data_IF_255894689947
#
_entry.id   IF_255894689947
#
_cell.length_a   1.000
_cell.length_b   1.000
_cell.length_c   1.000
_cell.angle_alpha   90.00
_cell.angle_beta   90.00
_cell.angle_gamma   90.00
#
_symmetry.space_group_name_H-M   'P 1'
#
loop_
_entity.id
_entity.type
_entity.pdbx_description
1 polymer ?
#
# COMPACT_ATOMS: atom_id res chain seq x y z
N UNK A 1 -31.50 -4.88 -6.92
CA UNK A 1 -30.71 -3.79 -6.68
C UNK A 1 -29.67 -4.22 -6.26
N UNK A 2 -28.40 -4.37 -7.37
CA UNK A 2 -26.81 -4.38 -7.03
C UNK A 2 -26.25 -3.58 -6.01
N UNK A 3 -25.98 -3.72 -4.37
CA UNK A 3 -25.22 -3.34 -3.65
C UNK A 3 -23.88 -2.86 -4.53
N UNK A 4 -23.98 -1.31 -4.27
CA UNK A 4 -22.51 -0.93 -4.95
C UNK A 4 -21.48 -1.25 -4.27
N UNK A 5 -20.94 -2.54 -3.49
CA UNK A 5 -20.10 -2.26 -2.71
C UNK A 5 -19.01 -1.92 -2.20
N UNK A 6 -18.30 -1.41 -3.80
CA UNK A 6 -17.29 -0.09 -3.93
C UNK A 6 -16.86 0.53 -3.08
N UNK A 7 -17.79 1.43 -2.94
CA UNK A 7 -17.43 2.37 -2.29
C UNK A 7 -16.66 1.85 -0.37
N UNK A 8 -17.59 1.00 -0.04
CA UNK A 8 -17.30 0.55 1.12
C UNK A 8 -15.88 -0.07 1.19
N UNK A 9 -15.40 -0.60 -0.12
CA UNK A 9 -14.22 -0.83 -0.15
C UNK A 9 -13.01 0.35 -0.59
N UNK A 10 -13.37 1.62 -0.72
CA UNK A 10 -12.40 2.48 -1.18
C UNK A 10 -12.24 2.93 0.58
N UNK A 11 -13.50 3.11 1.11
CA UNK A 11 -13.37 3.83 2.29
C UNK A 11 -12.67 2.64 3.50
N UNK A 12 -12.61 1.10 3.17
CA UNK A 12 -11.60 0.06 3.93
C UNK A 12 -10.73 0.71 3.33
N UNK A 13 -10.15 0.48 2.82
CA UNK A 13 -8.51 0.94 2.16
C UNK A 13 -7.99 1.91 1.87
N UNK A 14 -8.94 3.03 2.70
CA UNK A 14 -8.33 4.71 2.94
C UNK A 14 -8.22 4.38 4.31
N UNK A 15 -9.10 3.50 5.35
CA UNK A 15 -8.68 3.57 6.62
C UNK A 15 -7.73 2.89 7.19
N UNK A 16 -7.68 1.88 6.14
CA UNK A 16 -6.44 0.78 6.81
C UNK A 16 -5.10 1.53 6.59
N UNK A 17 -4.88 1.88 5.56
CA UNK A 17 -3.86 3.01 4.98
C UNK A 17 -2.98 4.24 6.05
N UNK A 18 -4.34 4.59 6.71
CA UNK A 18 -4.39 5.84 7.09
C UNK A 18 -4.17 5.47 8.67
N UNK A 19 -4.72 3.99 9.26
CA UNK A 19 -3.93 3.57 10.50
C UNK A 19 -2.77 3.09 10.55
N UNK A 20 -2.17 2.35 9.16
CA UNK A 20 -1.06 1.93 9.02
C UNK A 20 -0.09 3.59 9.27
N UNK A 21 -0.11 4.12 8.67
CA UNK A 21 0.09 6.06 8.29
C UNK A 21 0.65 6.18 10.02
N UNK A 22 -0.32 6.22 10.70
CA UNK A 22 -0.70 6.81 12.07
C UNK A 22 0.89 5.21 13.05
N UNK A 23 0.06 4.55 13.19
CA UNK A 23 1.03 3.62 13.65
C UNK A 23 2.90 3.45 13.28
N UNK A 24 3.01 3.45 11.68
CA UNK A 24 4.14 4.04 11.78
C UNK A 24 4.99 4.70 12.47
N UNK A 25 4.61 6.26 12.64
CA UNK A 25 4.68 7.80 13.13
C UNK A 25 4.64 7.53 14.60
N UNK A 26 3.87 6.51 15.09
CA UNK A 26 3.70 6.58 16.56
C UNK A 26 4.93 5.14 17.23
N UNK A 27 5.10 4.47 15.81
CA UNK A 27 6.25 3.57 16.08
C UNK A 27 7.62 4.03 15.93
N UNK A 28 7.97 5.39 15.50
CA UNK A 28 9.27 6.00 15.71
C UNK A 28 9.20 7.17 17.10
N UNK A 29 8.17 7.33 17.31
CA UNK A 29 8.03 8.19 18.65
C UNK A 29 8.33 6.99 19.81
N UNK A 30 7.84 6.38 19.92
CA UNK A 30 7.94 5.04 20.24
C UNK A 30 9.39 4.11 20.39
N UNK A 31 10.11 4.39 19.30
CA UNK A 31 11.66 4.33 19.20
C UNK A 31 12.38 5.37 19.61
N UNK A 32 11.84 6.63 19.68
CA UNK A 32 12.69 7.84 19.82
C UNK A 32 12.81 8.55 21.67
N UNK A 33 11.19 7.86 22.49
CA UNK A 33 11.42 7.77 23.63
C UNK A 33 12.58 7.48 24.34
N UNK A 34 13.01 5.59 23.97
CA UNK A 34 13.96 5.36 24.40
C UNK A 34 14.87 5.54 24.27
N UNK A 35 15.22 6.76 23.73
CA UNK A 35 17.09 7.11 23.26
C UNK A 35 17.38 8.45 24.62
N UNK A 36 15.73 8.58 24.93
CA UNK A 36 16.05 10.18 25.56
C UNK A 36 16.35 9.88 26.69
N UNK A 37 15.85 8.76 27.47
CA UNK A 37 16.16 8.02 29.29
C UNK A 37 17.46 7.36 29.24
N UNK A 38 18.30 7.21 28.26
CA UNK A 38 19.55 6.26 28.50
C UNK A 38 20.68 6.90 27.44
N UNK A 39 20.73 8.57 27.48
CA UNK A 39 22.11 8.84 28.11
C UNK A 39 23.22 9.13 28.58
N UNK A 40 23.34 7.94 28.48
CA UNK A 40 25.66 7.09 28.84
C UNK A 40 25.31 5.93 28.29
N UNK A 41 26.56 6.03 27.60
CA UNK A 41 27.65 4.86 27.48
C UNK A 41 27.10 4.23 26.84
N UNK A 42 26.57 3.12 26.14
CA UNK A 42 26.12 2.45 25.36
C UNK A 42 25.51 2.76 23.71
N UNK A 43 26.61 2.43 23.02
CA UNK A 43 26.61 2.61 21.46
C UNK A 43 25.15 1.74 20.72
N UNK A 44 24.71 0.92 21.44
CA UNK A 44 23.86 -0.33 20.58
C UNK A 44 22.23 0.25 20.96
N UNK A 45 21.62 0.25 20.26
CA UNK A 45 20.11 1.10 20.06
C UNK A 45 19.46 0.00 21.33
N UNK A 46 18.87 0.08 22.25
CA UNK A 46 17.87 -0.58 23.10
C UNK A 46 16.33 -1.17 22.11
N UNK A 47 16.14 -2.39 21.85
CA UNK A 47 14.88 -2.42 21.14
C UNK A 47 13.74 -2.52 21.83
N UNK A 48 13.19 -1.31 21.50
CA UNK A 48 11.49 -0.98 21.99
C UNK A 48 10.51 -1.94 21.66
N UNK A 49 10.65 -2.91 22.16
CA UNK A 49 9.57 -3.69 21.85
C UNK A 49 7.56 -3.10 21.70
N UNK A 50 7.57 -2.08 22.03
CA UNK A 50 6.58 -1.12 21.31
C UNK A 50 6.78 -0.74 20.07
N UNK A 51 7.88 -0.18 19.76
CA UNK A 51 7.99 0.21 18.12
C UNK A 51 8.13 -0.65 17.13
N UNK A 52 8.53 -1.67 17.89
CA UNK A 52 8.46 -3.29 16.82
C UNK A 52 7.02 -3.71 16.51
N UNK A 53 5.86 -3.71 17.53
CA UNK A 53 5.14 -4.08 17.95
C UNK A 53 3.96 -3.21 16.27
N UNK A 54 3.97 -1.55 16.96
CA UNK A 54 3.61 -1.41 15.69
C UNK A 54 3.70 -0.74 14.37
N UNK A 55 5.16 -0.64 14.33
CA UNK A 55 6.14 -1.05 12.73
C UNK A 55 5.15 -2.22 11.97
N UNK A 56 5.78 -3.89 12.84
CA UNK A 56 4.74 -5.06 12.02
C UNK A 56 3.34 -4.88 12.57
N UNK A 57 2.29 -4.19 13.12
CA UNK A 57 1.07 -3.99 12.64
C UNK A 57 1.19 -3.17 11.63
N UNK A 58 1.88 -1.77 11.46
CA UNK A 58 1.57 -0.75 10.18
C UNK A 58 1.77 -1.74 8.92
N UNK A 59 2.82 -2.49 8.46
CA UNK A 59 3.07 -3.58 7.49
C UNK A 59 1.83 -4.06 7.52
N UNK A 60 1.31 -4.82 8.22
CA UNK A 60 0.56 -5.82 7.64
C UNK A 60 -0.87 -5.08 7.57
N UNK A 61 -1.07 -4.24 8.29
CA UNK A 61 -2.24 -3.59 7.73
C UNK A 61 -1.90 -2.82 6.24
N UNK A 62 -0.92 -2.44 5.89
CA UNK A 62 -0.58 -1.82 4.66
C UNK A 62 -1.04 -3.22 3.62
N UNK A 63 -0.44 -4.16 3.97
CA UNK A 63 -0.16 -5.29 3.02
C UNK A 63 -1.95 -6.01 2.81
N UNK A 64 -2.71 -5.79 3.75
CA UNK A 64 -3.86 -6.08 3.87
C UNK A 64 -4.88 -4.96 2.94
N UNK A 65 -4.70 -3.85 2.86
CA UNK A 65 -4.69 -2.77 2.33
C UNK A 65 -4.74 -2.71 0.73
N UNK A 66 -3.68 -3.04 0.18
CA UNK A 66 -2.75 -3.49 -0.75
C UNK A 66 -3.35 -4.76 -1.37
N UNK A 67 -3.88 -5.83 -0.85
CA UNK A 67 -4.05 -6.96 -1.06
C UNK A 67 -5.64 -7.08 -1.45
N UNK A 68 -6.46 -6.03 -0.73
CA UNK A 68 -8.09 -5.85 -0.50
C UNK A 68 -7.91 -5.12 -2.28
N UNK A 69 -7.73 -3.74 -2.57
CA UNK A 69 -7.69 -3.38 -3.52
C UNK A 69 -7.36 -4.02 -5.19
N UNK A 70 -6.46 -4.67 -5.08
CA UNK A 70 -5.55 -5.70 -5.94
C UNK A 70 -6.59 -6.61 -6.12
N UNK A 71 -7.24 -7.57 -5.64
CA UNK A 71 -8.20 -8.81 -5.56
C UNK A 71 -9.23 -8.25 -6.00
N UNK A 72 -9.55 -7.03 -5.32
CA UNK A 72 -11.35 -7.06 -5.66
C UNK A 72 -11.43 -6.03 -7.14
N UNK A 73 -9.84 -5.23 -7.25
CA UNK A 73 -9.92 -4.39 -8.58
C UNK A 73 -9.13 -5.39 -10.07
N UNK A 74 -9.28 -6.49 -9.43
CA UNK A 74 -8.86 -7.57 -10.20
C UNK A 74 -7.40 -7.34 -11.05
N UNK A 75 -6.77 -8.09 -11.73
CA UNK A 75 -5.70 -8.30 -12.72
C UNK A 75 -5.73 -7.71 -14.28
N UNK A 76 -5.26 -6.13 -14.53
CA UNK A 76 -5.18 -6.05 -15.72
C UNK A 76 -4.10 -6.21 -16.39
N UNK A 77 -3.92 -7.36 -17.00
CA UNK A 77 -2.61 -7.68 -18.08
C UNK A 77 -2.71 -6.89 -19.25
N UNK A 78 -1.99 -6.14 -19.70
CA UNK A 78 -2.12 -5.54 -20.64
C UNK A 78 -1.06 -6.15 -21.19
N UNK A 79 -1.23 -7.34 -22.10
CA UNK A 79 -0.40 -8.27 -22.61
C UNK A 79 0.35 -7.34 -24.07
N UNK A 80 -0.33 -6.79 -24.90
CA UNK A 80 0.39 -6.21 -26.02
C UNK A 80 0.43 -4.26 -25.90
N UNK A 81 1.23 -3.57 -26.38
CA UNK A 81 1.49 -2.14 -26.75
C UNK A 81 0.64 -1.45 -27.80
N UNK A 82 -0.11 -2.23 -28.89
CA UNK A 82 -1.21 -2.12 -29.55
C UNK A 82 -2.04 -1.81 -28.65
N UNK A 83 -2.63 -3.00 -28.30
CA UNK A 83 -4.19 -2.96 -27.15
C UNK A 83 -4.25 -1.77 -26.01
N UNK A 84 -2.83 -1.33 -25.26
CA UNK A 84 -2.82 0.17 -24.59
C UNK A 84 -2.55 1.06 -25.59
N UNK A 85 -2.61 1.24 -26.62
CA UNK A 85 -2.98 2.36 -27.80
C UNK A 85 -4.49 2.99 -27.91
N UNK A 86 -5.27 1.43 -28.25
CA UNK A 86 -6.66 1.51 -28.51
C UNK A 86 -7.32 1.48 -27.24
N UNK A 87 -7.10 1.58 -26.07
CA UNK A 87 -7.39 1.35 -25.08
C UNK A 87 -8.28 2.70 -24.49
N UNK A 88 -9.53 2.57 -23.81
CA UNK A 88 -10.43 3.72 -23.27
C UNK A 88 -9.68 4.66 -22.38
N UNK A 89 -9.55 5.47 -21.95
CA UNK A 89 -8.96 6.64 -20.75
C UNK A 89 -9.05 5.74 -19.30
N UNK A 90 -9.55 5.33 -19.12
CA UNK A 90 -10.34 4.56 -17.64
C UNK A 90 -9.50 3.47 -17.62
N UNK A 91 -8.84 2.99 -18.57
CA UNK A 91 -7.84 1.77 -19.01
C UNK A 91 -6.81 2.26 -18.40
N UNK A 92 -6.45 2.75 -19.62
CA UNK A 92 -4.86 3.92 -19.43
C UNK A 92 -4.44 4.00 -17.69
N UNK A 93 -5.34 4.88 -17.26
CA UNK A 93 -5.42 5.30 -15.44
C UNK A 93 -5.34 4.17 -14.83
N UNK A 94 -5.96 2.98 -15.01
CA UNK A 94 -6.15 1.93 -14.43
C UNK A 94 -4.59 1.52 -14.29
N UNK A 95 -3.89 1.02 -15.34
CA UNK A 95 -2.59 0.89 -15.34
C UNK A 95 -1.67 1.71 -14.65
N UNK A 96 -1.83 3.23 -15.08
CA UNK A 96 -0.84 3.88 -14.28
C UNK A 96 -0.88 3.60 -12.70
N UNK A 97 -2.21 3.64 -12.25
CA UNK A 97 -2.39 3.70 -10.97
C UNK A 97 -2.22 2.21 -10.18
N UNK A 98 -1.87 1.72 -11.25
CA UNK A 98 -1.40 0.31 -10.35
C UNK A 98 -0.29 0.22 -10.08
N UNK A 99 0.84 0.81 -11.82
CA UNK A 99 2.25 0.58 -11.18
C UNK A 99 2.63 1.56 -10.29
N UNK A 100 1.81 2.61 -10.00
CA UNK A 100 2.22 3.65 -9.11
C UNK A 100 2.18 2.82 -7.57
N UNK A 101 0.38 2.18 -7.76
CA UNK A 101 0.26 1.38 -5.77
C UNK A 101 1.53 0.75 -5.99
N UNK A 102 1.78 -0.53 -6.66
CA UNK A 102 2.96 -1.34 -6.71
C UNK A 102 3.70 -0.93 -5.93
N UNK A 103 4.74 0.36 -6.64
CA UNK A 103 5.92 0.95 -6.45
C UNK A 103 5.40 1.50 -4.88
N UNK A 104 4.91 2.25 -4.79
CA UNK A 104 4.62 2.59 -3.67
C UNK A 104 4.54 1.58 -2.32
N UNK A 105 3.42 0.53 -2.45
CA UNK A 105 3.72 -0.64 -1.35
C UNK A 105 4.98 -0.78 -1.25
N UNK A 106 5.75 -1.38 -2.13
CA UNK A 106 7.25 -1.88 -2.07
C UNK A 106 8.07 -1.09 -1.55
N UNK A 107 8.05 0.69 -1.64
CA UNK A 107 8.82 1.22 -0.53
C UNK A 107 8.46 1.27 0.73
N UNK A 108 7.10 1.70 0.58
CA UNK A 108 6.51 1.65 2.40
C UNK A 108 6.78 0.58 2.98
N UNK A 109 6.76 -0.72 2.30
CA UNK A 109 6.53 -1.68 3.12
C UNK A 109 8.04 -2.45 3.03
N UNK A 110 9.31 -2.14 2.72
CA UNK A 110 10.43 -2.02 2.73
C UNK A 110 11.05 -1.28 4.01
N UNK A 111 10.84 0.01 3.82
CA UNK A 111 10.81 1.00 4.81
C UNK A 111 10.03 0.46 6.58
N UNK A 112 9.20 0.38 6.05
CA UNK A 112 8.04 -0.27 7.69
C UNK A 112 8.63 -1.57 8.20
N UNK A 113 9.45 -2.59 7.30
CA UNK A 113 10.23 -4.18 7.77
C UNK A 113 11.38 -3.80 8.31
N UNK A 114 12.23 -2.78 7.71
CA UNK A 114 13.40 -2.45 7.89
C UNK A 114 13.39 -1.97 9.41
N UNK A 115 12.69 -0.63 9.87
CA UNK A 115 12.58 0.27 10.48
C UNK A 115 12.14 -0.72 11.76
N UNK A 116 10.97 -2.04 11.58
CA UNK A 116 10.43 -2.98 12.38
C UNK A 116 11.78 -3.79 13.41
N UNK A 117 12.59 -4.37 11.69
CA UNK A 117 13.43 -5.50 11.94
C UNK A 117 14.49 -4.56 13.13
N UNK A 118 14.82 -3.71 12.81
CA UNK A 118 16.10 -2.77 13.22
C UNK A 118 15.36 -2.51 14.64
N UNK A 119 14.74 -2.76 15.06
CA UNK A 119 13.94 -2.73 16.37
C UNK A 119 13.56 -4.24 17.31
N UNK A 120 13.68 -5.01 16.57
CA UNK A 120 13.29 -6.87 16.85
C UNK A 120 14.57 -7.04 17.84
N UNK A 121 15.69 -6.52 17.66
CA UNK A 121 16.80 -6.86 18.50
C UNK A 121 17.69 -6.24 19.02
N UNK A 122 18.52 -6.60 20.13
CA UNK A 122 19.88 -5.62 20.44
C UNK A 122 20.75 -6.21 19.18
N UNK A 123 21.13 -5.17 18.42
CA UNK A 123 22.47 -5.04 17.75
C UNK A 123 23.42 -5.38 18.23
N UNK A 124 24.41 -6.35 17.44
CA UNK A 124 25.76 -6.34 18.11
C UNK A 124 26.99 -5.67 17.15
N UNK A 125 26.06 -4.85 15.68
CA UNK A 125 26.93 -3.99 15.49
C UNK A 125 25.92 -2.69 15.01
N UNK A 126 26.37 -1.29 15.80
CA UNK A 126 26.01 -0.10 15.80
C UNK A 126 25.87 0.34 14.25
N UNK A 127 24.66 0.11 13.39
CA UNK A 127 24.44 0.82 12.17
C UNK A 127 23.47 1.91 12.62
N UNK A 128 24.22 3.15 11.68
CA UNK A 128 23.41 4.50 11.45
C UNK A 128 22.10 4.31 10.37
N UNK A 129 21.14 3.38 11.45
CA UNK A 129 20.03 3.08 10.40
C UNK A 129 19.47 4.53 10.45
N UNK A 130 18.91 5.25 9.54
CA UNK A 130 18.60 6.36 9.79
C UNK A 130 17.42 6.66 10.39
N UNK A 131 17.14 7.91 10.70
CA UNK A 131 16.00 8.03 12.03
C UNK A 131 14.79 8.76 11.94
N UNK A 132 14.12 7.89 10.19
CA UNK A 132 13.01 8.12 10.29
C UNK A 132 12.56 7.15 8.91
N UNK A 133 12.79 5.70 9.29
CA UNK A 133 12.56 4.87 7.88
C UNK A 133 11.13 4.59 8.97
N UNK A 134 10.54 4.56 9.77
CA UNK A 134 9.18 3.99 10.36
C UNK A 134 8.45 5.43 10.06
N UNK A 135 8.79 6.44 10.08
CA UNK A 135 7.92 8.09 9.72
C UNK A 135 7.89 7.74 8.19
N UNK A 136 8.90 7.68 7.44
CA UNK A 136 8.76 7.87 5.53
C UNK A 136 7.78 6.89 5.58
N UNK A 137 8.29 5.53 6.19
CA UNK A 137 7.15 4.40 5.52
C UNK A 137 5.48 4.87 5.68
N UNK A 138 5.65 5.38 6.94
CA UNK A 138 4.15 5.78 7.70
C UNK A 138 3.66 6.62 6.35
N UNK A 139 4.36 7.61 6.07
CA UNK A 139 4.12 8.57 4.97
C UNK A 139 3.38 7.95 3.74
N UNK A 140 4.23 7.26 3.34
CA UNK A 140 4.45 6.52 2.13
C UNK A 140 2.92 5.67 2.35
N UNK A 141 2.28 5.26 3.21
CA UNK A 141 1.15 4.62 3.32
C UNK A 141 0.01 5.48 3.21
N UNK A 142 -0.40 6.63 3.39
CA UNK A 142 -1.05 7.79 3.15
C UNK A 142 -0.72 7.78 1.46
N UNK A 143 0.23 8.02 1.16
CA UNK A 143 0.45 8.41 -0.21
C UNK A 143 -0.15 6.94 -1.29
N UNK A 144 0.34 5.75 -0.61
CA UNK A 144 -0.50 4.60 -0.89
C UNK A 144 -1.92 4.53 -1.15
N UNK A 145 -2.49 4.94 0.15
CA UNK A 145 -3.78 4.95 -0.10
C UNK A 145 -4.64 5.95 -1.08
N UNK A 146 -3.72 7.54 -1.56
CA UNK A 146 -4.41 8.49 -2.35
C UNK A 146 -4.16 7.86 -3.99
N UNK A 147 -3.59 7.25 -4.23
CA UNK A 147 -3.08 6.26 -5.51
C UNK A 147 -4.02 4.91 -5.75
N UNK A 148 -4.23 3.94 -4.12
CA UNK A 148 -4.97 2.58 -4.65
C UNK A 148 -6.31 3.20 -4.51
N UNK A 149 -7.18 4.03 -4.11
CA UNK A 149 -8.15 4.16 -4.54
C UNK A 149 -8.54 4.73 -5.72
N UNK A 150 -8.04 5.41 -6.72
CA UNK A 150 -8.16 6.06 -8.02
C UNK A 150 -8.18 4.66 -8.49
N UNK A 151 -6.89 3.69 -8.16
CA UNK A 151 -6.76 2.70 -9.29
C UNK A 151 -8.03 1.97 -9.04
N UNK A 152 -8.59 1.82 -7.88
CA UNK A 152 -9.74 0.94 -7.67
C UNK A 152 -10.96 1.21 -8.54
N UNK A 153 -11.24 2.59 -7.76
CA UNK A 153 -12.49 3.26 -8.80
C UNK A 153 -12.33 2.82 -10.70
N UNK A 154 -11.23 3.42 -11.11
CA UNK A 154 -10.95 3.29 -12.73
C UNK A 154 -10.78 1.73 -13.07
N UNK A 155 -10.27 0.88 -12.20
CA UNK A 155 -10.48 -1.06 -12.54
C UNK A 155 -11.76 -1.24 -12.94
N UNK A 156 -12.75 -0.96 -11.31
CA UNK A 156 -13.97 -1.00 -11.35
C UNK A 156 -14.58 -0.44 -12.67
N UNK A 157 -14.40 0.93 -13.29
CA UNK A 157 -15.29 1.23 -13.79
C UNK A 157 -14.56 0.74 -15.76
N UNK A 158 -13.40 0.28 -15.56
CA UNK A 158 -13.19 -0.55 -16.90
C UNK A 158 -13.95 -1.44 -17.09
N UNK A 159 -13.88 -1.72 -16.21
CA UNK A 159 -14.78 -3.57 -16.18
C UNK A 159 -16.37 -3.89 -16.04
N UNK A 160 -16.72 -2.10 -16.09
CA UNK A 160 -18.13 -2.09 -16.30
C UNK A 160 -18.33 -1.46 -17.55
N UNK A 161 -17.46 -1.13 -18.58
CA UNK A 161 -16.89 -0.50 -19.58
C UNK A 161 -17.16 -1.66 -20.69
N UNK A 162 -16.46 -2.92 -20.34
CA UNK A 162 -15.99 -4.16 -20.83
C UNK A 162 -17.22 -4.68 -20.60
N UNK A 163 -18.23 -4.95 -19.84
CA UNK A 163 -19.21 -5.75 -19.56
C UNK A 163 -20.64 -5.31 -20.41
N UNK A 164 -20.44 -3.60 -20.52
CA UNK A 164 -21.40 -3.14 -21.31
C UNK A 164 -21.32 -3.53 -22.98
N UNK A 165 -20.16 -3.48 -23.16
CA UNK A 165 -19.85 -3.68 -24.78
C UNK A 165 -19.80 -5.10 -24.94
N UNK A 166 -19.33 -5.92 -23.90
CA UNK A 166 -19.80 -7.26 -24.02
C UNK A 166 -21.69 -7.71 -24.53
N UNK A 167 -22.53 -6.64 -24.32
CA UNK A 167 -24.04 -7.01 -23.72
C UNK A 167 -24.19 -6.18 -25.21
N UNK A 168 -23.33 -5.70 -26.25
CA UNK A 168 -23.94 -4.98 -27.50
C UNK A 168 -23.48 -5.79 -28.43
N UNK A 169 -22.52 -6.79 -28.49
CA UNK A 169 -21.92 -7.25 -29.63
C UNK A 169 -23.10 -8.87 -29.54
N UNK A 170 -24.27 -8.77 -29.91
CA UNK A 170 -24.69 -9.84 -30.52
C UNK A 170 -24.64 -10.86 -31.22
N UNK A 171 -23.85 -12.17 -30.79
CA UNK A 171 -23.55 -13.34 -31.60
C UNK A 171 -23.74 -12.93 -33.01
N UNK A 172 -22.42 -12.57 -33.73
CA UNK A 172 -22.25 -13.15 -35.02
C UNK A 172 -21.68 -14.13 -35.15
N UNK A 173 -22.66 -15.07 -35.51
CA UNK A 173 -22.70 -16.67 -35.89
C UNK A 173 -21.69 -16.87 -36.54
N UNK A 174 -21.05 -18.25 -36.17
CA UNK A 174 -20.64 -18.75 -36.98
C UNK A 174 -21.46 -19.73 -38.36
N UNK A 175 -20.96 -18.97 -39.74
CA UNK A 175 -21.33 -19.59 -40.78
C UNK A 175 -19.78 -20.46 -41.35
#
# INVERSE_FOLDING_TARGET
MAKNYGFLVCILVMVMDIVAGILGIQAEIAQNQVKHRKMWIFECRDPSYKAFQLGLAAAILLTFAHAIASLLGGCVCVWSREQYRSATANRKLTVIFLIFSWILFGVAFSLLIIGTLANSKSRETCGILNHHLLSIGGIMCFIHGLFTVPYYVSATATRREEKKQQNHEPTVGHT
#
